data_IF_880454403170
#
_entry.id   IF_880454403170
#
_cell.length_a   1.000
_cell.length_b   1.000
_cell.length_c   1.000
_cell.angle_alpha   90.00
_cell.angle_beta   90.00
_cell.angle_gamma   90.00
#
_symmetry.space_group_name_H-M   'P 1'
#
loop_
_entity.id
_entity.type
_entity.pdbx_description
1 polymer ?
#
# COMPACT_ATOMS: atom_id res chain seq x y z
N UNK A 1 0.96 1.62 26.51
CA UNK A 1 0.66 1.04 25.50
C UNK A 1 -0.59 0.64 25.52
N UNK A 2 -1.52 0.79 24.32
CA UNK A 2 -2.87 0.60 24.01
C UNK A 2 -3.03 -0.80 23.39
N UNK A 3 -4.20 -1.54 24.51
CA UNK A 3 -4.36 -3.08 24.33
C UNK A 3 -5.05 -3.42 22.55
N UNK A 4 -5.37 -2.02 22.30
CA UNK A 4 -6.28 -2.24 21.39
C UNK A 4 -5.39 -2.12 19.98
N UNK A 5 -4.42 -1.37 19.94
CA UNK A 5 -3.00 -0.69 19.07
C UNK A 5 -2.18 -2.27 18.98
N UNK A 6 -2.43 -3.24 20.31
CA UNK A 6 -1.15 -3.83 19.77
C UNK A 6 -2.06 -5.77 19.62
N UNK A 7 -3.19 -5.67 19.53
CA UNK A 7 -4.00 -6.26 19.17
C UNK A 7 -4.04 -6.04 17.51
N UNK A 8 -4.04 -5.10 16.55
CA UNK A 8 -4.48 -4.86 15.65
C UNK A 8 -2.87 -4.45 14.74
N UNK A 9 -1.96 -4.65 15.47
CA UNK A 9 -0.37 -4.79 14.83
C UNK A 9 -0.05 -5.96 15.04
N UNK A 10 -0.36 -7.16 16.08
CA UNK A 10 -0.07 -8.76 15.90
C UNK A 10 -1.22 -9.01 14.57
N UNK A 11 -2.41 -9.04 14.22
CA UNK A 11 -3.37 -9.09 13.45
C UNK A 11 -2.65 -8.74 12.15
N UNK A 12 -2.18 -7.47 11.80
CA UNK A 12 -1.42 -7.12 10.83
C UNK A 12 -0.24 -8.38 10.58
N UNK A 13 0.67 -8.09 11.57
CA UNK A 13 1.91 -9.13 11.10
C UNK A 13 1.46 -10.55 10.99
N UNK A 14 0.71 -11.12 11.48
CA UNK A 14 0.16 -11.92 10.96
C UNK A 14 -0.65 -12.38 9.65
N UNK A 15 -1.42 -11.40 9.51
CA UNK A 15 -1.82 -11.54 7.85
C UNK A 15 -0.78 -11.14 6.83
N UNK A 16 0.10 -10.46 7.34
CA UNK A 16 1.28 -10.45 6.22
C UNK A 16 2.26 -11.47 5.72
N UNK A 17 2.22 -12.24 7.26
CA UNK A 17 3.21 -13.82 7.00
C UNK A 17 2.62 -14.70 6.74
N UNK A 18 1.04 -14.80 6.34
CA UNK A 18 0.45 -15.71 5.63
C UNK A 18 0.12 -15.09 4.45
N UNK A 19 0.58 -13.49 3.36
CA UNK A 19 0.04 -13.40 2.77
C UNK A 19 -1.11 -12.59 2.05
N UNK A 20 -2.23 -12.68 3.47
CA UNK A 20 -3.54 -12.16 3.39
C UNK A 20 -3.84 -10.91 3.63
N UNK A 21 -2.53 -10.03 4.36
CA UNK A 21 -2.98 -8.79 3.95
C UNK A 21 -3.14 -7.97 2.73
N UNK A 22 -4.11 -7.21 2.79
CA UNK A 22 -4.16 -6.08 1.77
C UNK A 22 -3.08 -4.63 1.24
N UNK A 23 -3.20 -4.78 0.63
CA UNK A 23 -1.83 -4.08 -0.19
C UNK A 23 -2.35 -2.94 -1.50
N UNK A 24 -2.18 -1.99 -1.49
CA UNK A 24 -2.37 -0.94 -2.32
C UNK A 24 -1.02 -0.85 -3.34
N UNK A 25 -1.51 -1.10 -4.41
CA UNK A 25 -0.21 -0.63 -5.47
C UNK A 25 -0.94 0.79 -6.48
N UNK A 26 0.04 1.12 -6.18
CA UNK A 26 0.13 2.59 -7.43
C UNK A 26 0.96 2.45 -7.80
N UNK A 27 0.69 2.78 -9.06
CA UNK A 27 1.88 3.12 -10.66
C UNK A 27 1.81 4.15 -11.45
N UNK A 28 2.99 4.86 -11.41
CA UNK A 28 3.17 6.34 -11.74
C UNK A 28 3.55 6.13 -13.58
N UNK A 29 3.88 7.17 -14.31
CA UNK A 29 4.19 7.14 -15.41
C UNK A 29 5.46 8.40 -15.49
N UNK A 30 5.44 9.07 -14.96
CA UNK A 30 6.56 10.30 -14.86
C UNK A 30 7.13 10.93 -12.89
N UNK A 31 7.87 10.49 -12.87
CA UNK A 31 8.80 8.61 -13.11
C UNK A 31 7.85 7.52 -13.20
N UNK A 32 8.43 6.52 -13.89
CA UNK A 32 7.94 5.37 -14.13
C UNK A 32 8.41 4.39 -12.62
N UNK A 33 7.25 4.57 -11.73
CA UNK A 33 7.11 3.70 -10.39
C UNK A 33 6.15 2.97 -10.08
N UNK A 34 6.39 1.89 -9.23
CA UNK A 34 5.29 1.00 -8.61
C UNK A 34 5.90 1.13 -7.18
N UNK A 35 4.73 2.21 -6.33
CA UNK A 35 4.55 2.08 -4.74
C UNK A 35 3.36 1.05 -4.12
N UNK A 36 4.14 0.31 -3.47
CA UNK A 36 2.98 -0.22 -2.44
C UNK A 36 2.44 0.08 -1.26
N UNK A 37 1.34 0.10 -0.62
CA UNK A 37 1.13 0.62 0.38
C UNK A 37 0.43 -0.21 1.67
N UNK A 38 0.62 -0.07 2.53
CA UNK A 38 0.52 -1.35 3.56
C UNK A 38 1.47 -1.82 4.37
N UNK A 39 0.76 -2.99 5.16
CA UNK A 39 -0.27 -3.98 4.90
C UNK A 39 -1.43 -3.33 5.84
N UNK A 40 -2.96 -3.79 5.36
CA UNK A 40 -4.24 -3.33 5.64
C UNK A 40 -4.66 -4.86 6.13
N UNK A 41 -5.32 -4.85 7.42
CA UNK A 41 -6.36 -5.75 7.51
C UNK A 41 -7.34 -6.27 6.94
N UNK A 42 -7.83 -5.13 6.16
CA UNK A 42 -9.53 -5.59 5.37
C UNK A 42 -8.66 -4.56 3.81
N UNK A 43 -9.61 -4.68 2.87
CA UNK A 43 -9.26 -4.16 1.57
C UNK A 43 -10.21 -2.54 1.70
N UNK A 44 -11.31 -3.00 2.85
CA UNK A 44 -11.88 -1.01 2.82
C UNK A 44 -11.33 -0.21 3.37
N UNK A 45 -10.14 -0.54 4.23
CA UNK A 45 -8.96 -0.23 5.19
C UNK A 45 -7.99 0.77 4.19
N UNK A 46 -7.74 -0.28 3.16
CA UNK A 46 -6.93 0.25 1.88
C UNK A 46 -7.58 1.13 0.95
N UNK A 47 -8.75 0.91 0.59
CA UNK A 47 -9.49 1.78 -0.19
C UNK A 47 -10.08 2.95 0.59
N UNK A 48 -9.86 3.30 1.78
CA UNK A 48 -10.17 4.36 2.43
C UNK A 48 -8.77 5.33 2.32
N UNK A 49 -7.50 4.50 2.91
CA UNK A 49 -6.61 5.11 2.92
C UNK A 49 -5.72 5.52 1.50
N UNK A 50 -6.50 4.92 0.52
CA UNK A 50 -5.85 4.93 -1.17
C UNK A 50 -5.46 6.21 -1.48
N UNK A 51 -7.16 7.04 -0.92
CA UNK A 51 -7.39 8.68 -1.51
C UNK A 51 -5.86 9.42 -1.29
N UNK A 52 -5.70 9.65 0.24
CA UNK A 52 -4.05 10.20 0.63
C UNK A 52 -2.96 9.87 -0.01
N UNK A 53 -2.92 8.13 -0.21
CA UNK A 53 -1.24 8.43 -0.56
C UNK A 53 -1.70 8.27 -2.78
N UNK A 54 -2.93 8.92 -2.95
CA UNK A 54 -2.95 9.06 -4.08
C UNK A 54 -2.75 10.56 -4.30
N UNK A 55 -3.32 11.34 -3.29
CA UNK A 55 -2.71 12.77 -3.58
C UNK A 55 -1.77 13.22 -3.05
N UNK A 56 -1.16 12.51 -1.99
CA UNK A 56 0.49 12.78 -2.09
C UNK A 56 1.25 12.69 -3.01
N UNK A 57 1.29 11.35 -3.88
CA UNK A 57 2.04 11.11 -5.03
C UNK A 57 1.49 11.93 -6.11
N UNK A 58 0.52 12.49 -6.36
CA UNK A 58 0.05 13.78 -7.18
C UNK A 58 0.47 15.59 -6.84
N UNK A 59 0.50 15.10 -5.69
CA UNK A 59 1.36 16.49 -5.30
C UNK A 59 3.01 16.72 -5.72
N UNK A 60 3.42 15.68 -5.26
CA UNK A 60 5.10 15.50 -5.76
C UNK A 60 4.80 15.50 -7.55
N UNK A 61 4.05 15.90 -7.95
CA UNK A 61 4.51 15.81 -9.23
C UNK A 61 4.16 14.23 -10.33
N UNK A 62 3.64 13.45 -10.16
CA UNK A 62 3.59 11.93 -10.81
C UNK A 62 2.44 11.81 -10.57
N UNK A 63 2.73 11.28 -12.13
CA UNK A 63 1.21 10.94 -12.99
C UNK A 63 0.90 9.84 -12.96
N UNK A 64 -0.13 9.23 -12.02
CA UNK A 64 -1.12 8.07 -11.59
C UNK A 64 -1.87 7.22 -13.11
N UNK A 65 -0.72 6.21 -13.34
CA UNK A 65 -1.29 5.31 -14.49
C UNK A 65 -2.15 4.32 -13.98
N UNK A 66 -1.76 4.15 -12.70
CA UNK A 66 -2.97 2.58 -12.28
C UNK A 66 -3.02 2.57 -10.43
N UNK A 67 -4.28 2.44 -10.40
CA UNK A 67 -4.27 1.84 -8.87
C UNK A 67 -4.66 0.37 -8.29
N UNK A 68 -4.24 -0.29 -8.23
CA UNK A 68 -4.83 -1.80 -7.73
C UNK A 68 -4.78 -2.19 -5.86
N UNK A 69 -6.27 -2.55 -5.72
CA UNK A 69 -6.41 -2.95 -4.26
C UNK A 69 -6.02 -4.38 -4.50
N UNK A 70 -5.00 -5.49 -4.08
CA UNK A 70 -5.13 -6.65 -3.74
C UNK A 70 -4.56 -7.57 -2.25
N UNK A 71 -4.65 -8.67 -2.00
CA UNK A 71 -3.94 -9.53 -1.30
C UNK A 71 -2.64 -9.70 -2.05
N UNK A 72 -1.69 -9.67 -1.40
CA UNK A 72 0.14 -9.05 -2.05
C UNK A 72 0.69 -9.70 -1.34
N UNK A 73 2.21 -9.79 -0.96
CA UNK A 73 3.40 -9.39 -0.04
C UNK A 73 4.31 -8.83 -0.92
N UNK A 74 4.56 -7.44 -0.89
CA UNK A 74 5.49 -6.76 -1.54
C UNK A 74 7.31 -7.42 -1.18
N UNK A 75 7.98 -7.65 -2.13
CA UNK A 75 9.41 -8.22 -1.75
C UNK A 75 10.00 -6.40 -1.33
N UNK A 76 9.30 -5.37 -1.96
CA UNK A 76 9.86 -3.75 -1.91
C UNK A 76 8.43 -3.02 -1.94
N UNK A 77 8.89 -2.12 -1.23
CA UNK A 77 8.10 -1.06 -1.10
C UNK A 77 8.04 -0.30 -2.51
N UNK A 78 8.89 0.07 -2.71
CA UNK A 78 9.29 1.11 -4.21
C UNK A 78 9.87 0.24 -5.14
N UNK A 79 9.14 0.29 -6.14
CA UNK A 79 10.13 -0.16 -7.41
C UNK A 79 10.26 1.00 -8.67
N UNK A 80 11.89 1.13 -8.75
CA UNK A 80 11.85 2.59 -9.67
C UNK A 80 12.14 1.55 -10.99
N UNK A 81 11.30 1.64 -12.11
CA UNK A 81 11.60 1.15 -13.41
C UNK A 81 12.19 2.68 -13.54
N UNK A 82 13.69 2.66 -13.71
CA UNK A 82 14.77 3.25 -14.77
C UNK A 82 14.67 2.42 -16.42
N UNK A 83 13.46 2.77 -16.97
CA UNK A 83 13.24 2.49 -18.42
C UNK A 83 12.00 1.89 -18.83
#
# INVERSE_FOLDING_TARGET
MNILETAENITVSLLEQLRLAWWLKVVTNNPHCTYYFGPFITESAAKVSQFGYIEDIAQEGAEISSVEVKRFQPKVLTLINDE
#
